data_IF_726277906274
#
_entry.id   IF_726277906274
#
_cell.length_a   1.000
_cell.length_b   1.000
_cell.length_c   1.000
_cell.angle_alpha   90.00
_cell.angle_beta   90.00
_cell.angle_gamma   90.00
#
_symmetry.space_group_name_H-M   'P 1'
#
loop_
_entity.id
_entity.type
_entity.pdbx_description
1 polymer ?
#
# COMPACT_ATOMS: atom_id res chain seq x y z
N UNK A 1 -34.52 59.15 12.45
CA UNK A 1 -34.05 57.94 11.47
C UNK A 1 -32.35 57.58 11.79
N UNK A 2 -31.79 56.53 12.65
CA UNK A 2 -30.75 55.96 12.65
C UNK A 2 -30.67 54.81 12.56
N UNK A 3 -30.06 53.54 11.84
CA UNK A 3 -30.37 52.80 11.55
C UNK A 3 -29.97 51.75 12.50
N UNK A 4 -30.73 50.10 13.06
CA UNK A 4 -30.25 49.06 13.57
C UNK A 4 -29.26 48.96 12.49
N UNK A 5 -28.01 48.55 12.88
CA UNK A 5 -27.12 47.47 12.45
C UNK A 5 -27.57 45.87 13.27
N UNK A 6 -28.64 45.15 12.27
CA UNK A 6 -28.56 44.42 12.25
C UNK A 6 -27.66 42.92 11.90
N UNK A 7 -26.49 42.40 12.37
CA UNK A 7 -25.72 41.67 11.83
C UNK A 7 -26.41 40.77 11.37
N UNK A 8 -25.78 40.14 10.07
CA UNK A 8 -26.30 39.28 9.21
C UNK A 8 -25.74 38.01 10.27
N UNK A 9 -27.21 36.82 9.74
CA UNK A 9 -27.32 35.92 10.15
C UNK A 9 -26.17 34.72 9.36
N UNK A 10 -25.34 34.00 9.81
CA UNK A 10 -24.25 33.35 8.94
C UNK A 10 -25.29 32.46 8.29
N UNK A 11 -24.67 31.78 7.44
CA UNK A 11 -25.49 30.72 6.74
C UNK A 11 -24.95 29.41 7.04
N UNK A 12 -25.76 28.48 7.64
CA UNK A 12 -25.32 27.39 8.06
C UNK A 12 -24.91 26.24 6.94
N UNK A 13 -23.48 26.62 6.97
CA UNK A 13 -22.66 25.61 6.23
C UNK A 13 -22.44 24.38 7.02
N UNK A 14 -22.60 23.63 7.61
CA UNK A 14 -21.98 22.67 8.29
C UNK A 14 -22.80 21.01 8.09
N UNK A 15 -22.75 20.91 7.07
CA UNK A 15 -23.44 19.60 6.27
C UNK A 15 -22.30 18.62 5.69
N UNK A 16 -20.86 19.18 6.12
CA UNK A 16 -19.25 18.57 5.91
C UNK A 16 -18.84 17.90 6.63
N UNK A 17 -19.36 18.32 8.38
CA UNK A 17 -18.60 17.33 9.34
C UNK A 17 -19.17 16.23 9.31
N UNK A 18 -18.82 15.07 9.33
CA UNK A 18 -19.40 14.04 10.03
C UNK A 18 -19.73 13.89 11.08
N UNK A 19 -19.30 14.99 12.23
CA UNK A 19 -20.16 15.29 13.24
C UNK A 19 -21.61 15.39 13.76
N UNK A 20 -22.18 14.85 14.54
CA UNK A 20 -23.51 15.91 14.37
C UNK A 20 -23.59 17.40 15.03
N UNK A 21 -24.44 17.90 14.33
CA UNK A 21 -24.63 19.33 14.74
C UNK A 21 -25.40 19.52 15.84
N UNK A 22 -25.70 20.73 16.18
CA UNK A 22 -25.88 21.32 17.64
C UNK A 22 -27.58 21.12 17.86
N UNK A 23 -28.06 21.03 16.75
CA UNK A 23 -29.75 20.65 16.89
C UNK A 23 -29.84 19.16 16.57
N UNK A 24 -28.97 18.32 16.29
CA UNK A 24 -28.98 16.85 16.36
C UNK A 24 -28.61 16.18 17.67
N UNK A 25 -27.49 16.74 18.35
CA UNK A 25 -27.33 16.81 19.85
C UNK A 25 -28.26 17.53 20.83
N UNK A 26 -29.27 18.42 20.72
CA UNK A 26 -30.29 18.71 21.06
C UNK A 26 -31.35 17.45 21.33
N UNK A 27 -31.56 17.09 20.42
CA UNK A 27 -32.77 15.62 20.30
C UNK A 27 -32.24 14.90 20.64
N UNK A 28 -31.13 14.51 20.75
CA UNK A 28 -30.14 13.43 21.73
C UNK A 28 -30.34 13.81 23.10
N UNK A 29 -30.15 15.07 23.65
CA UNK A 29 -30.03 15.27 24.92
C UNK A 29 -31.25 15.49 25.49
N UNK A 30 -32.59 15.47 24.78
CA UNK A 30 -34.12 15.91 24.92
C UNK A 30 -34.04 14.37 25.29
N UNK A 31 -34.11 13.27 24.17
CA UNK A 31 -34.56 12.19 24.89
C UNK A 31 -34.02 11.25 25.30
N UNK A 32 -32.39 11.56 26.07
CA UNK A 32 -31.87 11.22 27.23
C UNK A 32 -33.02 11.68 28.18
N UNK A 33 -33.08 12.82 28.50
CA UNK A 33 -33.95 13.43 29.48
C UNK A 33 -35.26 12.99 29.69
N UNK A 34 -35.73 12.32 28.96
CA UNK A 34 -37.08 11.48 28.96
C UNK A 34 -38.13 11.79 27.88
N UNK A 35 -37.89 12.71 27.13
CA UNK A 35 -38.66 13.52 26.24
C UNK A 35 -39.07 12.13 25.45
N UNK A 36 -39.96 12.05 24.23
CA UNK A 36 -40.47 11.04 23.51
C UNK A 36 -39.97 11.79 22.13
N UNK A 37 -39.50 10.51 21.46
CA UNK A 37 -38.94 10.45 20.10
C UNK A 37 -39.42 11.83 18.83
N UNK A 38 -40.63 11.87 19.12
CA UNK A 38 -41.27 12.75 18.23
C UNK A 38 -41.51 14.14 18.61
N UNK A 39 -41.37 14.48 20.10
CA UNK A 39 -41.73 15.74 20.77
C UNK A 39 -39.93 16.30 20.97
N UNK A 40 -38.80 15.07 20.94
CA UNK A 40 -37.62 16.08 20.76
C UNK A 40 -36.94 16.25 19.73
N UNK A 41 -37.68 15.48 18.24
CA UNK A 41 -37.75 15.81 16.85
C UNK A 41 -38.25 16.89 16.59
N UNK A 42 -39.46 17.43 16.87
CA UNK A 42 -40.18 18.47 16.40
C UNK A 42 -39.71 19.87 16.85
N UNK A 43 -39.36 19.77 18.36
CA UNK A 43 -38.44 20.67 18.73
C UNK A 43 -37.45 21.55 18.26
N UNK A 44 -36.74 20.45 18.07
CA UNK A 44 -35.13 20.86 17.55
C UNK A 44 -35.06 20.37 16.10
N UNK A 45 -35.80 19.81 15.53
CA UNK A 45 -35.06 19.29 14.01
C UNK A 45 -36.98 19.24 13.28
N UNK A 46 -37.81 19.92 13.56
CA UNK A 46 -38.69 20.35 12.88
C UNK A 46 -38.81 19.88 11.21
N UNK A 47 -37.97 20.59 10.89
CA UNK A 47 -37.47 20.27 9.34
C UNK A 47 -37.51 18.97 8.74
N UNK A 48 -36.83 17.82 9.63
CA UNK A 48 -36.40 16.27 9.17
C UNK A 48 -37.24 15.93 10.00
N UNK A 49 -39.06 16.02 9.70
CA UNK A 49 -40.09 15.51 9.87
C UNK A 49 -40.75 15.89 8.74
N UNK A 50 -41.26 14.75 7.80
CA UNK A 50 -41.70 14.92 6.84
C UNK A 50 -41.14 13.86 5.41
N UNK A 51 -41.81 13.84 4.13
CA UNK A 51 -40.92 12.95 3.10
C UNK A 51 -40.75 11.46 3.75
N UNK A 52 -41.91 11.16 4.16
CA UNK A 52 -41.79 9.42 4.73
C UNK A 52 -40.33 9.31 6.06
N UNK A 53 -39.75 10.32 6.28
CA UNK A 53 -38.73 9.99 7.77
C UNK A 53 -39.78 10.50 8.91
N UNK A 54 -39.48 8.94 9.52
CA UNK A 54 -39.86 8.94 11.08
C UNK A 54 -39.04 9.65 11.90
N UNK A 55 -39.43 10.39 13.08
CA UNK A 55 -38.76 10.50 14.35
C UNK A 55 -37.23 9.34 15.00
N UNK A 56 -38.07 7.83 14.92
CA UNK A 56 -37.41 6.98 15.08
C UNK A 56 -36.34 7.03 14.39
N UNK A 57 -36.52 7.15 13.19
CA UNK A 57 -35.24 6.87 12.15
C UNK A 57 -34.59 8.40 12.15
N UNK A 58 -34.78 9.37 12.37
CA UNK A 58 -34.06 10.43 12.87
C UNK A 58 -33.03 10.57 13.77
N UNK A 59 -33.28 10.02 14.88
CA UNK A 59 -32.93 9.50 16.32
C UNK A 59 -32.02 8.14 15.69
N UNK A 60 -32.58 7.12 15.26
CA UNK A 60 -31.68 6.02 14.76
C UNK A 60 -30.33 6.58 14.01
N UNK A 61 -30.09 7.74 13.02
CA UNK A 61 -29.45 8.19 12.35
C UNK A 61 -27.99 8.89 12.84
N UNK A 62 -28.83 10.07 13.83
CA UNK A 62 -28.33 10.54 14.91
C UNK A 62 -26.82 9.51 16.00
N UNK A 63 -27.86 8.64 16.30
CA UNK A 63 -27.25 7.40 17.40
C UNK A 63 -26.10 6.64 16.51
N UNK A 64 -26.71 6.73 15.16
CA UNK A 64 -25.52 5.99 14.17
C UNK A 64 -23.89 6.52 13.85
N UNK A 65 -24.38 7.93 13.36
CA UNK A 65 -23.71 8.78 13.19
C UNK A 65 -22.46 8.68 14.29
N UNK A 66 -22.84 8.75 15.58
CA UNK A 66 -21.89 8.82 16.42
C UNK A 66 -21.27 7.86 17.09
N UNK A 67 -21.91 6.57 16.78
CA UNK A 67 -21.20 5.05 16.89
C UNK A 67 -20.33 4.77 16.26
N UNK A 68 -20.47 5.56 14.80
CA UNK A 68 -19.31 5.47 13.25
C UNK A 68 -18.40 6.35 13.53
N UNK A 69 -18.32 7.56 14.37
CA UNK A 69 -17.34 8.18 15.21
C UNK A 69 -15.95 7.54 15.90
N UNK A 70 -17.23 6.97 16.75
CA UNK A 70 -16.67 6.31 17.80
C UNK A 70 -15.47 4.97 17.02
N UNK A 71 -15.84 4.23 16.21
CA UNK A 71 -15.34 3.19 15.79
C UNK A 71 -14.19 4.06 15.13
N UNK A 72 -13.97 5.34 14.15
CA UNK A 72 -13.04 5.64 13.18
C UNK A 72 -11.89 6.48 14.65
N UNK A 73 -12.87 6.52 15.41
CA UNK A 73 -12.08 6.90 16.88
C UNK A 73 -11.26 6.23 18.00
N UNK A 74 -11.58 4.62 17.46
CA UNK A 74 -11.07 3.21 18.00
C UNK A 74 -11.36 3.39 19.36
N UNK A 75 -12.18 3.96 19.84
CA UNK A 75 -13.19 4.08 21.31
C UNK A 75 -14.03 3.21 20.99
N UNK A 76 -14.13 1.66 21.24
CA UNK A 76 -15.14 0.53 21.46
C UNK A 76 -15.49 0.73 22.65
N UNK A 77 -15.14 1.07 24.16
CA UNK A 77 -15.49 1.42 25.08
C UNK A 77 -17.20 2.54 24.72
N UNK A 78 -16.93 3.65 23.82
CA UNK A 78 -18.03 4.34 23.50
C UNK A 78 -18.69 3.81 22.43
N UNK A 79 -18.29 3.02 21.60
CA UNK A 79 -19.49 2.61 20.96
C UNK A 79 -20.31 1.59 21.55
N UNK A 80 -20.00 0.31 22.64
CA UNK A 80 -20.53 -0.33 23.31
C UNK A 80 -21.97 0.56 24.15
N UNK A 81 -20.96 1.64 25.07
CA UNK A 81 -22.32 2.71 25.50
C UNK A 81 -23.31 3.40 24.59
N UNK A 82 -23.29 3.42 23.55
CA UNK A 82 -23.96 3.88 22.47
C UNK A 82 -24.88 3.11 22.42
N UNK A 83 -24.57 1.88 22.52
CA UNK A 83 -25.62 0.69 21.59
C UNK A 83 -26.79 0.21 22.64
N UNK A 84 -26.32 1.01 24.00
CA UNK A 84 -27.76 0.26 24.67
C UNK A 84 -29.37 0.32 24.32
N UNK A 85 -30.23 -0.09 25.09
CA UNK A 85 -31.19 -0.05 24.43
C UNK A 85 -32.06 0.73 24.85
N UNK A 86 -33.48 1.17 24.34
CA UNK A 86 -34.04 2.57 24.97
C UNK A 86 -34.72 2.59 26.27
N UNK A 87 -34.17 1.35 26.74
CA UNK A 87 -35.47 1.51 27.92
C UNK A 87 -34.55 1.55 29.16
N UNK A 88 -34.48 2.37 29.85
CA UNK A 88 -33.38 2.66 30.95
C UNK A 88 -32.10 3.42 30.50
N UNK A 89 -32.63 4.35 29.77
CA UNK A 89 -31.82 5.74 28.68
C UNK A 89 -31.39 6.67 29.77
N UNK A 90 -31.92 7.06 30.72
CA UNK A 90 -31.97 8.11 31.19
C UNK A 90 -30.33 7.82 32.49
N UNK A 91 -30.31 6.50 32.63
CA UNK A 91 -29.26 6.30 33.44
C UNK A 91 -27.63 6.42 32.54
N UNK A 92 -27.77 6.61 31.24
CA UNK A 92 -27.27 6.33 29.97
C UNK A 92 -26.88 7.92 30.07
N UNK A 93 -27.60 8.81 30.18
CA UNK A 93 -27.28 10.58 29.83
C UNK A 93 -26.09 11.07 30.02
N UNK A 94 -25.62 10.60 31.25
CA UNK A 94 -23.78 11.50 31.69
C UNK A 94 -23.36 10.92 30.99
N UNK A 95 -22.83 9.85 30.74
CA UNK A 95 -21.91 8.93 29.95
C UNK A 95 -21.93 8.91 28.36
N UNK A 96 -23.11 9.37 28.06
CA UNK A 96 -23.28 9.78 26.63
C UNK A 96 -23.07 11.14 26.58
N UNK A 97 -23.57 11.93 27.51
CA UNK A 97 -22.93 13.68 27.36
C UNK A 97 -21.25 13.55 27.44
N UNK A 98 -20.63 12.88 28.02
CA UNK A 98 -19.16 12.53 28.44
C UNK A 98 -18.65 12.08 27.19
N UNK A 99 -19.28 10.97 26.62
CA UNK A 99 -18.51 10.57 24.97
C UNK A 99 -19.09 11.73 23.87
N UNK A 100 -19.75 12.33 24.28
CA UNK A 100 -20.14 13.50 23.01
C UNK A 100 -18.94 14.21 23.05
N UNK A 101 -18.16 14.95 24.63
CA UNK A 101 -17.73 15.78 24.69
C UNK A 101 -15.88 15.07 24.54
N UNK A 102 -15.74 13.68 24.98
CA UNK A 102 -14.69 13.18 23.97
C UNK A 102 -14.59 12.89 23.17
N UNK A 103 -15.79 12.25 22.51
CA UNK A 103 -15.63 12.08 20.94
C UNK A 103 -15.30 13.82 20.02
N UNK A 104 -15.70 15.54 20.59
CA UNK A 104 -15.31 16.19 20.01
C UNK A 104 -13.92 16.55 20.14
N UNK A 105 -13.46 16.20 21.56
CA UNK A 105 -11.76 16.41 21.48
C UNK A 105 -11.05 15.41 21.08
N UNK A 106 -11.85 14.52 20.56
CA UNK A 106 -11.32 13.05 20.27
C UNK A 106 -10.21 13.43 18.84
N UNK A 107 -8.56 13.57 19.21
CA UNK A 107 -8.04 14.05 18.00
C UNK A 107 -8.04 12.28 17.20
N UNK A 108 -8.39 12.59 16.20
CA UNK A 108 -7.89 10.83 14.76
C UNK A 108 -6.95 10.20 15.60
N UNK A 109 -6.82 9.24 16.03
CA UNK A 109 -5.23 8.54 16.43
C UNK A 109 -4.52 8.56 15.05
N UNK A 110 -3.22 8.94 15.41
CA UNK A 110 -2.44 8.94 13.90
C UNK A 110 -2.02 7.62 13.65
N UNK A 111 -2.41 6.94 12.50
CA UNK A 111 -2.43 5.63 12.16
C UNK A 111 -0.70 5.30 12.91
N UNK A 112 -0.76 3.99 12.79
CA UNK A 112 1.14 3.46 13.22
C UNK A 112 1.29 2.14 12.43
N UNK A 113 2.61 2.30 11.91
CA UNK A 113 2.79 0.92 11.28
C UNK A 113 2.44 -0.42 11.63
N UNK A 114 2.58 -0.60 12.82
CA UNK A 114 2.30 -2.10 13.68
C UNK A 114 0.55 -2.14 13.68
N UNK A 115 -0.13 -1.33 13.10
CA UNK A 115 -1.51 -0.90 12.92
C UNK A 115 -2.48 -2.03 12.23
N UNK A 116 -2.96 -3.66 12.61
CA UNK A 116 -4.04 -3.94 11.83
C UNK A 116 -4.70 -3.07 10.77
N UNK A 117 -5.02 -3.82 9.68
CA UNK A 117 -5.15 -3.19 8.24
C UNK A 117 -7.11 -3.44 8.99
N UNK A 118 -7.42 -4.16 9.41
CA UNK A 118 -8.78 -4.44 9.99
C UNK A 118 -9.20 -3.76 11.02
N UNK A 119 -8.60 -2.51 11.39
CA UNK A 119 -8.86 -0.74 12.11
C UNK A 119 -9.16 -0.32 10.96
N UNK A 120 -8.41 -0.23 10.07
CA UNK A 120 -8.58 1.25 9.15
C UNK A 120 -9.56 1.11 7.75
N UNK A 121 -9.38 -0.44 7.50
CA UNK A 121 -10.38 -0.50 6.10
C UNK A 121 -11.69 -1.14 6.33
N UNK A 122 -12.40 -1.37 5.40
CA UNK A 122 -13.55 -2.12 5.13
C UNK A 122 -13.28 -3.89 5.39
N UNK A 123 -13.84 -4.33 5.99
CA UNK A 123 -14.10 -5.98 6.48
C UNK A 123 -13.68 -7.18 5.07
N UNK A 124 -14.49 -6.19 3.81
CA UNK A 124 -14.17 -7.08 2.61
C UNK A 124 -13.10 -6.65 1.88
N UNK A 125 -12.35 -5.66 2.05
CA UNK A 125 -11.11 -4.96 1.41
C UNK A 125 -10.34 -6.02 2.43
N UNK A 126 -10.08 -5.76 4.04
CA UNK A 126 -9.28 -6.48 4.96
C UNK A 126 -9.37 -8.12 4.65
N UNK A 127 -10.22 -8.57 4.61
CA UNK A 127 -10.58 -10.34 3.78
C UNK A 127 -9.47 -10.24 2.78
N UNK A 128 -9.72 -9.82 1.63
CA UNK A 128 -8.72 -10.16 0.76
C UNK A 128 -7.49 -9.79 0.92
N UNK A 129 -6.71 -8.56 1.73
CA UNK A 129 -5.52 -7.88 1.66
C UNK A 129 -4.74 -9.26 3.10
N UNK A 130 -6.06 -9.69 3.73
CA UNK A 130 -4.91 -10.92 4.83
C UNK A 130 -5.00 -12.41 4.26
N UNK A 131 -6.08 -12.90 3.28
CA UNK A 131 -5.55 -13.50 2.24
C UNK A 131 -4.39 -13.82 1.35
N UNK A 132 -4.20 -12.54 0.86
CA UNK A 132 -2.70 -11.98 0.33
C UNK A 132 -1.66 -12.38 1.10
N UNK A 133 -1.84 -12.03 2.95
CA UNK A 133 -0.82 -12.57 3.77
C UNK A 133 -0.70 -10.65 4.12
N UNK A 134 -1.29 -9.86 3.93
CA UNK A 134 -1.33 -8.36 4.85
C UNK A 134 -2.26 -8.15 5.24
N UNK A 135 -1.05 -7.75 6.62
CA UNK A 135 -2.10 -8.03 8.08
C UNK A 135 -1.73 -6.94 8.63
N UNK A 136 -0.62 -6.10 8.55
CA UNK A 136 -0.48 -4.44 9.26
C UNK A 136 -0.01 -3.42 7.82
N UNK A 137 -0.24 -2.28 8.50
CA UNK A 137 0.12 -0.63 7.88
C UNK A 137 1.33 -0.63 7.00
N UNK A 138 2.13 -1.29 7.83
CA UNK A 138 3.68 -1.74 7.23
C UNK A 138 3.46 -2.97 5.92
N UNK A 139 3.06 -3.89 5.89
CA UNK A 139 2.96 -4.50 5.38
C UNK A 139 2.64 -4.18 3.85
N UNK A 140 1.33 -3.41 3.77
CA UNK A 140 0.46 -2.71 3.00
C UNK A 140 1.44 -1.73 2.23
N UNK A 141 2.49 -1.10 3.06
CA UNK A 141 2.97 0.05 2.16
C UNK A 141 4.84 -0.37 2.05
N UNK A 142 4.49 -1.41 2.07
CA UNK A 142 5.68 -2.24 1.64
C UNK A 142 5.46 -2.99 0.49
N UNK A 143 4.56 -3.60 0.36
CA UNK A 143 4.60 -4.72 -0.98
C UNK A 143 3.83 -4.30 -1.84
N UNK A 144 3.00 -2.86 -1.79
CA UNK A 144 2.12 -2.31 -2.52
C UNK A 144 2.09 -0.69 -3.48
N UNK A 145 2.90 -0.31 -3.21
CA UNK A 145 2.81 1.33 -3.18
C UNK A 145 3.82 1.58 -4.78
N UNK A 146 4.71 0.52 -4.90
CA UNK A 146 5.69 0.74 -5.94
C UNK A 146 5.81 0.47 -7.09
N UNK A 147 4.16 -0.26 -7.48
CA UNK A 147 3.51 -0.36 -8.95
C UNK A 147 2.39 0.43 -9.34
N UNK A 148 2.51 0.71 -10.60
CA UNK A 148 1.31 1.31 -11.23
C UNK A 148 0.00 -0.06 -11.64
N UNK A 149 -0.90 0.73 -10.67
CA UNK A 149 -2.21 -0.51 -10.37
C UNK A 149 -1.80 -1.82 -9.94
N UNK A 150 -0.99 -1.41 -9.24
CA UNK A 150 -0.86 -2.81 -7.92
C UNK A 150 -1.96 -3.48 -7.22
N UNK A 151 -3.30 -3.24 -7.54
CA UNK A 151 -4.29 -3.86 -7.18
C UNK A 151 -4.74 -4.94 -8.20
N UNK A 152 -4.06 -5.10 -9.30
CA UNK A 152 -4.00 -6.14 -10.04
C UNK A 152 -3.37 -7.37 -9.89
N UNK A 153 -2.58 -7.61 -9.02
CA UNK A 153 -1.87 -8.75 -8.30
C UNK A 153 -2.28 -8.99 -7.19
N UNK A 154 -3.34 -8.35 -6.32
CA UNK A 154 -3.88 -8.57 -5.20
C UNK A 154 -5.56 -9.25 -6.15
N UNK A 155 -5.47 -10.88 -5.88
CA UNK A 155 -7.31 -11.10 -6.30
C UNK A 155 -8.40 -10.41 -5.74
N UNK A 156 -9.23 -10.04 -6.48
CA UNK A 156 -10.93 -9.52 -5.49
C UNK A 156 -10.51 -8.57 -4.91
N UNK A 157 -9.26 -7.71 -5.43
CA UNK A 157 -9.04 -5.99 -4.96
C UNK A 157 -9.37 -5.15 -5.95
N UNK A 158 -10.41 -4.73 -6.04
CA UNK A 158 -10.85 -3.39 -7.18
C UNK A 158 -10.47 -2.18 -7.04
N UNK A 159 -10.48 -1.49 -8.46
CA UNK A 159 -9.85 -0.34 -8.50
C UNK A 159 -10.38 0.57 -7.15
N UNK A 160 -11.52 0.66 -7.16
CA UNK A 160 -12.15 1.93 -6.16
C UNK A 160 -11.76 1.79 -4.43
N UNK A 161 -11.61 0.35 -4.23
CA UNK A 161 -10.76 0.35 -2.98
C UNK A 161 -9.60 0.32 -3.33
N UNK A 162 -8.50 -0.18 -4.26
CA UNK A 162 -7.11 0.44 -4.42
C UNK A 162 -6.80 2.09 -4.04
N UNK A 163 -8.25 2.82 -4.43
CA UNK A 163 -8.12 4.26 -4.76
C UNK A 163 -8.08 4.97 -3.29
N UNK A 164 -8.90 3.88 -2.77
CA UNK A 164 -9.28 4.32 -1.10
C UNK A 164 -8.35 4.67 -0.19
N UNK A 165 -7.45 3.13 -0.51
CA UNK A 165 -6.31 3.02 0.13
C UNK A 165 -5.30 4.21 -0.42
N UNK A 166 -5.03 4.06 -1.26
CA UNK A 166 -4.28 5.73 -1.55
C UNK A 166 -4.55 6.91 -1.52
N UNK A 167 -5.61 7.34 -1.12
CA UNK A 167 -6.35 8.51 -0.82
C UNK A 167 -6.11 8.30 1.43
N UNK A 168 -6.43 7.38 1.34
CA UNK A 168 -5.74 6.58 3.14
C UNK A 168 -3.98 7.43 2.86
N UNK A 169 -3.32 6.67 2.34
CA UNK A 169 -2.14 6.95 2.58
C UNK A 169 -1.38 8.09 2.15
N UNK A 170 -1.96 9.05 1.09
CA UNK A 170 -1.54 10.29 0.68
C UNK A 170 -2.33 11.81 2.16
N UNK A 171 -3.00 11.01 2.79
CA UNK A 171 -3.43 12.14 4.08
C UNK A 171 -2.46 11.62 5.46
N UNK A 172 -1.84 10.51 4.72
CA UNK A 172 -0.57 10.15 6.13
C UNK A 172 0.61 10.24 5.41
N UNK A 173 1.33 11.16 5.20
CA UNK A 173 3.08 10.60 4.11
C UNK A 173 3.74 10.31 4.96
N UNK A 174 4.14 10.57 6.28
CA UNK A 174 5.16 10.14 7.75
C UNK A 174 4.97 9.08 7.79
N UNK A 175 3.43 8.07 8.13
CA UNK A 175 3.29 6.73 7.91
C UNK A 175 4.21 6.30 6.67
N UNK A 176 3.97 6.50 5.51
CA UNK A 176 4.45 5.51 4.81
C UNK A 176 6.17 6.45 4.67
N UNK A 177 6.97 7.10 5.16
CA UNK A 177 7.79 7.20 5.66
C UNK A 177 9.05 6.42 6.47
N UNK A 178 8.08 6.41 7.54
CA UNK A 178 8.57 5.34 8.55
C UNK A 178 8.58 4.10 7.90
N UNK A 179 7.37 3.51 7.46
CA UNK A 179 7.31 2.00 6.87
C UNK A 179 8.60 1.83 5.41
N UNK A 180 8.79 2.80 4.99
CA UNK A 180 10.07 2.79 4.04
C UNK A 180 11.68 2.64 4.45
N UNK A 181 11.71 3.29 5.74
CA UNK A 181 12.85 3.22 6.44
C UNK A 181 13.16 2.24 7.12
N UNK A 182 11.75 1.12 7.51
CA UNK A 182 11.92 0.16 8.14
C UNK A 182 12.38 -0.86 7.29
N UNK A 183 11.90 -0.96 6.14
CA UNK A 183 12.30 -1.86 4.90
C UNK A 183 13.97 -1.43 4.56
N UNK A 184 14.20 -0.50 4.97
CA UNK A 184 15.79 -0.14 4.45
C UNK A 184 16.71 -0.75 5.16
N UNK A 185 16.25 -0.29 6.30
CA UNK A 185 16.81 -1.57 7.62
C UNK A 185 16.78 -2.62 7.66
N UNK A 186 15.56 -3.50 7.11
CA UNK A 186 15.62 -5.11 6.62
C UNK A 186 15.96 -5.93 5.94
N UNK A 187 16.95 -5.03 4.77
CA UNK A 187 17.28 -5.85 3.80
C UNK A 187 18.95 -5.80 4.11
N UNK A 188 19.17 -6.89 4.66
CA UNK A 188 21.10 -7.21 4.73
C UNK A 188 21.04 -6.55 3.26
N UNK A 189 22.59 -5.73 3.27
CA UNK A 189 23.32 -5.20 2.26
C UNK A 189 23.37 -6.42 1.39
N UNK A 190 22.90 -7.18 0.59
CA UNK A 190 23.82 -8.26 -0.49
C UNK A 190 24.40 -7.28 -1.55
N UNK A 191 23.99 -6.19 -1.77
CA UNK A 191 24.85 -5.44 -2.98
C UNK A 191 26.00 -4.70 -1.85
N UNK A 192 26.86 -5.75 -1.75
CA UNK A 192 28.38 -5.24 -1.49
C UNK A 192 29.25 -4.22 -2.60
N UNK A 193 29.88 -3.05 -2.42
CA UNK A 193 31.21 -2.52 -3.23
C UNK A 193 31.64 -4.07 -3.56
N UNK A 194 31.89 -3.76 -5.54
CA UNK A 194 32.86 -4.83 -6.25
C UNK A 194 34.61 -5.06 -5.17
N UNK A 195 34.75 -4.03 -4.55
CA UNK A 195 35.91 -4.01 -3.85
C UNK A 195 36.10 -4.82 -2.40
N UNK A 196 34.54 -5.20 -2.04
CA UNK A 196 34.48 -5.91 -0.98
C UNK A 196 33.86 -7.43 -0.82
N UNK A 197 33.43 -7.55 -2.41
CA UNK A 197 32.98 -8.57 -3.07
C UNK A 197 33.94 -9.99 -2.49
N UNK A 198 33.26 -11.04 -2.11
CA UNK A 198 33.91 -12.42 -1.96
C UNK A 198 32.82 -13.68 -2.68
N UNK A 199 33.73 -14.09 -3.27
CA UNK A 199 33.23 -15.10 -3.91
C UNK A 199 33.24 -16.59 -3.78
N UNK A 200 32.07 -17.07 -2.96
CA UNK A 200 32.04 -18.61 -2.64
C UNK A 200 33.32 -19.56 -3.87
N UNK A 201 34.14 -20.30 -3.45
CA UNK A 201 35.04 -21.03 -4.53
C UNK A 201 34.43 -21.83 -5.69
N UNK A 202 32.72 -21.98 -5.22
CA UNK A 202 32.07 -22.57 -6.20
C UNK A 202 31.20 -22.11 -7.33
N UNK A 203 31.33 -20.38 -7.33
CA UNK A 203 31.09 -19.77 -7.80
C UNK A 203 31.92 -18.50 -8.50
N UNK A 204 33.41 -18.85 -7.77
CA UNK A 204 34.08 -17.53 -8.14
C UNK A 204 34.93 -18.13 -9.67
N UNK A 205 34.50 -18.54 -10.26
CA UNK A 205 34.75 -19.29 -11.90
C UNK A 205 36.37 -19.96 -11.73
N UNK A 206 37.42 -20.02 -11.27
CA UNK A 206 38.43 -20.91 -11.39
C UNK A 206 38.02 -22.70 -11.73
N UNK A 207 37.16 -22.87 -11.64
CA UNK A 207 36.76 -24.06 -11.95
C UNK A 207 36.24 -23.93 -13.32
N UNK A 208 36.05 -23.19 -14.21
CA UNK A 208 35.07 -22.86 -15.16
C UNK A 208 35.57 -23.58 -16.43
N UNK A 209 34.56 -23.88 -16.82
CA UNK A 209 34.65 -25.64 -18.04
C UNK A 209 35.67 -24.86 -19.14
N UNK A 210 35.26 -23.34 -19.19
CA UNK A 210 35.53 -22.58 -20.34
C UNK A 210 37.04 -21.88 -20.33
N UNK A 211 37.64 -22.20 -18.85
CA UNK A 211 38.64 -21.29 -18.70
C UNK A 211 40.00 -21.73 -19.73
N UNK A 212 40.86 -20.55 -20.44
CA UNK A 212 41.87 -21.31 -20.94
C UNK A 212 43.18 -22.02 -20.24
N UNK A 213 43.79 -22.86 -20.82
CA UNK A 213 44.46 -22.84 -19.75
C UNK A 213 45.88 -21.79 -19.28
N UNK A 214 46.60 -21.67 -18.00
CA UNK A 214 46.87 -21.08 -17.42
C UNK A 214 48.28 -20.44 -18.21
N UNK A 215 49.04 -20.89 -18.66
CA UNK A 215 50.05 -20.94 -19.58
C UNK A 215 49.64 -20.26 -20.99
N UNK A 216 48.27 -20.07 -21.28
CA UNK A 216 48.37 -19.71 -22.47
C UNK A 216 47.58 -18.21 -22.19
N UNK A 217 47.16 -17.67 -21.07
CA UNK A 217 46.19 -16.69 -20.03
C UNK A 217 47.36 -15.68 -20.60
N UNK A 218 47.38 -14.26 -21.12
CA UNK A 218 48.13 -13.13 -20.79
C UNK A 218 47.35 -12.17 -19.51
N UNK A 219 46.35 -12.90 -18.84
CA UNK A 219 46.36 -12.19 -17.44
C UNK A 219 46.53 -13.21 -16.67
N UNK A 220 47.48 -12.85 -15.48
CA UNK A 220 47.64 -13.50 -14.32
C UNK A 220 46.56 -13.44 -13.67
N UNK A 221 45.56 -14.15 -13.78
CA UNK A 221 44.07 -14.23 -13.11
C UNK A 221 43.67 -15.65 -13.13
N UNK A 222 43.09 -16.18 -11.70
CA UNK A 222 43.22 -17.74 -11.48
C UNK A 222 41.48 -17.72 -11.02
N UNK A 223 40.79 -16.83 -10.72
CA UNK A 223 39.80 -16.73 -10.80
C UNK A 223 38.44 -15.16 -11.72
N UNK A 224 37.37 -15.55 -11.94
CA UNK A 224 36.81 -13.99 -12.15
C UNK A 224 36.78 -12.91 -11.87
N UNK A 225 37.00 -12.96 -10.66
CA UNK A 225 37.10 -11.88 -9.84
C UNK A 225 38.41 -11.11 -9.98
N UNK A 226 40.00 -11.91 -10.12
CA UNK A 226 40.85 -11.52 -10.42
C UNK A 226 40.81 -11.35 -11.68
N UNK A 227 40.24 -11.57 -12.60
CA UNK A 227 40.62 -11.63 -13.79
C UNK A 227 39.72 -9.72 -14.26
N UNK A 228 38.53 -9.66 -13.97
CA UNK A 228 37.86 -8.20 -14.03
C UNK A 228 38.83 -7.03 -13.62
N UNK A 229 39.50 -7.25 -11.98
CA UNK A 229 40.14 -6.39 -11.08
C UNK A 229 41.71 -6.04 -12.43
N UNK A 230 42.49 -6.76 -12.71
CA UNK A 230 42.89 -7.06 -13.72
C UNK A 230 43.04 -6.29 -14.57
N UNK A 231 42.01 -6.37 -15.18
CA UNK A 231 41.51 -5.69 -16.49
C UNK A 231 41.06 -4.17 -16.08
N UNK A 232 40.29 -4.05 -14.92
CA UNK A 232 40.42 -2.62 -14.52
C UNK A 232 41.49 -1.87 -14.44
N UNK A 233 42.45 -2.44 -13.71
CA UNK A 233 43.77 -2.03 -13.19
C UNK A 233 44.23 -1.43 -14.41
N UNK A 234 44.33 -2.58 -15.75
CA UNK A 234 44.88 -2.35 -16.78
C UNK A 234 44.13 -1.07 -17.75
N UNK A 235 43.22 -1.17 -17.71
CA UNK A 235 42.28 0.19 -18.34
C UNK A 235 42.38 1.67 -18.08
N UNK A 236 42.81 1.88 -16.28
CA UNK A 236 43.22 3.35 -16.50
C UNK A 236 44.70 3.51 -17.21
N UNK A 237 45.12 2.78 -17.56
CA UNK A 237 46.00 3.11 -18.70
C UNK A 237 45.47 2.87 -20.26
N UNK A 238 44.53 2.99 -20.55
CA UNK A 238 44.00 3.12 -21.94
C UNK A 238 43.24 4.42 -22.73
N UNK A 239 44.41 4.95 -23.44
CA UNK A 239 43.35 5.64 -24.23
C UNK A 239 42.65 5.11 -25.53
N UNK A 240 41.64 5.81 -26.05
CA UNK A 240 40.97 5.07 -26.72
C UNK A 240 40.98 5.00 -27.88
N UNK A 241 42.30 4.79 -28.23
CA UNK A 241 42.74 3.67 -29.69
C UNK A 241 43.24 2.30 -29.27
N UNK A 242 43.55 1.90 -28.03
CA UNK A 242 44.11 0.87 -27.95
C UNK A 242 42.92 -0.34 -27.44
N UNK A 243 41.86 0.42 -26.76
CA UNK A 243 40.34 -0.31 -26.25
C UNK A 243 40.25 -1.05 -27.68
N UNK A 244 39.74 -0.58 -28.88
CA UNK A 244 38.96 -0.65 -30.00
C UNK A 244 40.20 -1.99 -30.79
N UNK A 245 40.96 -2.31 -30.80
CA UNK A 245 42.03 -3.35 -31.19
C UNK A 245 41.38 -4.75 -30.52
N UNK A 246 41.57 -4.65 -29.35
CA UNK A 246 41.09 -5.87 -28.46
C UNK A 246 39.62 -6.28 -27.94
N UNK A 247 39.05 -5.38 -28.08
CA UNK A 247 37.31 -5.49 -28.24
C UNK A 247 37.11 -5.89 -29.67
N UNK A 248 37.69 -5.66 -30.65
CA UNK A 248 37.58 -6.70 -32.24
C UNK A 248 37.95 -7.38 -32.31
N UNK A 249 39.23 -8.06 -31.51
CA UNK A 249 39.91 -9.36 -31.34
C UNK A 249 39.13 -10.54 -30.39
N UNK A 250 38.32 -9.96 -29.28
CA UNK A 250 37.94 -10.24 -28.68
C UNK A 250 36.01 -10.92 -29.42
N UNK A 251 35.57 -9.61 -29.79
CA UNK A 251 34.23 -9.93 -30.45
C UNK A 251 34.50 -10.78 -31.38
N UNK A 252 34.89 -10.73 -32.17
CA UNK A 252 35.68 -11.82 -33.19
C UNK A 252 35.77 -13.30 -33.44
N UNK A 253 36.24 -13.43 -32.00
CA UNK A 253 35.87 -14.66 -31.55
C UNK A 253 34.75 -14.95 -30.54
N UNK A 254 33.95 -14.51 -30.01
CA UNK A 254 32.73 -14.66 -29.36
C UNK A 254 31.84 -15.15 -30.52
N UNK A 255 31.85 -13.89 -31.99
CA UNK A 255 30.51 -14.34 -32.46
C UNK A 255 30.62 -15.51 -33.36
N UNK A 256 32.30 -16.35 -33.48
CA UNK A 256 32.14 -17.42 -33.79
C UNK A 256 32.04 -18.54 -32.89
N UNK A 257 32.00 -17.77 -32.25
CA UNK A 257 31.60 -19.15 -30.44
C UNK A 257 30.20 -19.48 -30.57
N UNK A 258 29.79 -18.45 -30.77
CA UNK A 258 28.13 -18.13 -30.92
C UNK A 258 27.63 -18.61 -31.54
N UNK A 259 27.81 -19.11 -33.27
CA UNK A 259 27.66 -19.97 -33.89
C UNK A 259 27.40 -21.32 -34.02
N UNK A 260 28.99 -21.80 -33.63
CA UNK A 260 29.54 -23.52 -33.62
C UNK A 260 28.55 -23.81 -32.15
N UNK A 261 28.22 -23.30 -31.11
CA UNK A 261 27.25 -23.50 -30.28
C UNK A 261 25.78 -23.97 -30.46
N UNK A 262 25.32 -23.20 -31.48
CA UNK A 262 24.00 -23.16 -32.20
C UNK A 262 24.06 -24.42 -32.82
N UNK A 263 25.13 -24.76 -33.59
CA UNK A 263 25.40 -25.69 -34.65
C UNK A 263 24.97 -27.54 -33.85
N UNK A 264 26.32 -26.95 -32.90
CA UNK A 264 26.29 -28.64 -31.84
C UNK A 264 25.11 -28.97 -31.22
N UNK A 265 24.24 -28.37 -30.88
CA UNK A 265 22.89 -28.64 -29.90
C UNK A 265 21.65 -29.25 -30.61
N UNK A 266 21.76 -29.49 -31.88
CA UNK A 266 20.89 -29.35 -33.42
C UNK A 266 21.28 -30.85 -33.59
N UNK A 267 22.47 -31.98 -33.12
CA UNK A 267 22.50 -33.13 -33.49
C UNK A 267 22.52 -34.25 -32.96
N UNK A 268 21.52 -35.28 -32.34
CA UNK A 268 21.52 -36.34 -31.67
C UNK A 268 20.79 -36.23 -30.74
N UNK A 269 18.99 -36.93 -31.20
CA UNK A 269 19.16 -38.32 -32.12
C UNK A 269 17.35 -38.29 -31.79
N UNK A 270 16.73 -38.88 -32.66
CA UNK A 270 16.95 -39.84 -33.91
C UNK A 270 15.46 -39.94 -34.77
N UNK A 271 15.69 -41.07 -35.74
CA UNK A 271 14.16 -40.58 -36.64
C UNK A 271 13.31 -41.16 -36.07
N UNK A 272 11.84 -40.63 -36.44
CA UNK A 272 10.91 -41.48 -37.57
C UNK A 272 10.19 -40.43 -38.06
N UNK A 273 9.92 -40.23 -39.43
CA UNK A 273 8.31 -40.64 -40.16
C UNK A 273 7.53 -38.89 -39.68
N UNK A 274 7.88 -38.29 -40.76
CA UNK A 274 6.98 -38.23 -41.81
C UNK A 274 6.52 -36.96 -43.21
N UNK A 275 6.77 -37.49 -44.01
CA UNK A 275 6.60 -36.89 -44.96
C UNK A 275 5.34 -36.04 -45.37
N UNK A 276 5.62 -34.50 -45.60
CA UNK A 276 4.55 -33.96 -46.60
C UNK A 276 5.15 -32.91 -47.45
N UNK A 277 5.12 -33.22 -48.72
CA UNK A 277 5.68 -32.31 -49.68
C UNK A 277 5.10 -30.66 -49.81
N UNK A 278 6.13 -30.29 -50.30
CA UNK A 278 5.88 -28.69 -50.77
C UNK A 278 6.12 -28.73 -52.03
N UNK A 279 4.83 -28.94 -52.88
CA UNK A 279 5.36 -28.53 -54.27
C UNK A 279 4.88 -27.14 -55.04
N UNK A 280 5.40 -26.64 -55.65
CA UNK A 280 6.15 -25.25 -55.93
C UNK A 280 5.44 -25.94 -57.75
N UNK A 281 4.35 -25.20 -58.14
CA UNK A 281 4.28 -24.94 -59.50
C UNK A 281 3.16 -24.53 -59.68
N UNK A 282 3.39 -23.01 -59.97
CA UNK A 282 2.93 -22.12 -61.12
C UNK A 282 2.31 -20.54 -60.59
#
# INVERSE_FOLDING_TARGET
MKTRLTLPSAPANDTASGFPDADELAVLRAWYAGVSVRQAVARYLPAALGDGRSARGVLGRIRKKLRDLSRAAHRDDLVALLTHRAVGREQHAKGVAQAIDALRNARPPAPQIADDIAQWFNPRVVRVLHAYGIRTLADLTVRIPRRRQWWKAVPGLGVASARAIETFFAAWPALTDKARALVVASHPRDIVPWETLRLPHEVDGSAGTFRAPPATCTLDASNDYEAVQALRARERKWTSAGALKILGSAVSRMSIWLAEKVDRTTIGCPSSAASFAWSEAR
#
